data_IF_611187435012
#
_entry.id   IF_611187435012
#
_cell.length_a   1.000
_cell.length_b   1.000
_cell.length_c   1.000
_cell.angle_alpha   90.00
_cell.angle_beta   90.00
_cell.angle_gamma   90.00
#
_symmetry.space_group_name_H-M   'P 1'
#
loop_
_entity.id
_entity.type
_entity.pdbx_description
1 polymer ?
#
# COMPACT_ATOMS: atom_id res chain seq x y z
N UNK A 1 36.52 -43.31 -15.01
CA UNK A 1 34.96 -43.12 -15.79
C UNK A 1 33.69 -42.65 -15.12
N UNK A 2 33.59 -41.96 -14.61
CA UNK A 2 32.02 -41.76 -14.47
C UNK A 2 30.43 -42.01 -14.66
N UNK A 3 30.00 -43.46 -14.29
CA UNK A 3 28.61 -43.11 -15.20
C UNK A 3 28.09 -42.32 -14.95
N UNK A 4 27.21 -41.59 -15.98
CA UNK A 4 26.46 -40.57 -15.82
C UNK A 4 25.25 -41.07 -15.44
N UNK A 5 23.93 -40.87 -14.47
CA UNK A 5 22.58 -41.12 -14.32
C UNK A 5 22.00 -40.44 -15.18
N UNK A 6 21.68 -39.73 -16.52
CA UNK A 6 20.41 -39.37 -16.69
C UNK A 6 19.17 -39.77 -16.25
N UNK A 7 18.93 -38.68 -15.82
CA UNK A 7 17.44 -38.91 -14.93
C UNK A 7 16.60 -37.80 -15.88
N UNK A 8 15.62 -38.57 -16.58
CA UNK A 8 14.19 -38.17 -17.28
C UNK A 8 13.89 -37.05 -16.15
N UNK A 9 14.14 -35.58 -16.43
CA UNK A 9 13.15 -34.33 -16.54
C UNK A 9 12.00 -33.82 -17.22
N UNK A 10 11.10 -34.11 -16.80
CA UNK A 10 9.61 -33.78 -17.79
C UNK A 10 9.86 -32.08 -18.12
N UNK A 11 9.77 -32.06 -19.42
CA UNK A 11 9.69 -30.82 -20.09
C UNK A 11 8.23 -30.70 -20.13
N UNK A 12 7.79 -29.66 -19.38
CA UNK A 12 6.72 -29.21 -19.23
C UNK A 12 6.88 -27.69 -20.24
N UNK A 13 6.72 -27.93 -21.53
CA UNK A 13 6.93 -26.72 -22.58
C UNK A 13 6.83 -26.87 -24.00
N UNK A 14 5.85 -26.11 -23.65
CA UNK A 14 5.19 -26.22 -25.37
C UNK A 14 3.83 -26.41 -25.72
N UNK A 15 3.10 -25.32 -25.66
CA UNK A 15 1.45 -25.20 -24.96
C UNK A 15 0.99 -25.19 -27.30
N UNK A 16 0.89 -25.94 -27.63
CA UNK A 16 0.19 -25.72 -29.35
C UNK A 16 -0.72 -25.20 -29.47
N UNK A 17 -0.66 -24.19 -30.48
CA UNK A 17 -2.13 -22.97 -31.22
C UNK A 17 -2.60 -23.33 -31.27
N UNK A 18 -3.60 -23.25 -30.51
CA UNK A 18 -5.44 -23.82 -30.31
C UNK A 18 -6.19 -22.97 -31.23
N UNK A 19 -6.59 -24.00 -31.92
CA UNK A 19 -7.90 -23.11 -33.18
C UNK A 19 -9.13 -22.22 -31.76
N UNK A 20 -9.41 -21.83 -32.53
CA UNK A 20 -10.23 -20.88 -31.45
C UNK A 20 -11.72 -21.79 -31.35
N UNK A 21 -12.09 -22.56 -30.76
CA UNK A 21 -13.64 -22.70 -30.14
C UNK A 21 -14.10 -22.01 -28.33
N UNK A 22 -14.81 -21.22 -28.11
CA UNK A 22 -15.13 -20.63 -27.58
C UNK A 22 -15.43 -21.03 -26.28
N UNK A 23 -14.13 -21.55 -25.41
CA UNK A 23 -14.00 -21.97 -24.02
C UNK A 23 -14.53 -21.60 -23.10
N UNK A 24 -16.01 -21.12 -22.38
CA UNK A 24 -16.31 -20.89 -21.21
C UNK A 24 -15.02 -20.93 -20.03
N UNK A 25 -15.26 -19.49 -19.63
CA UNK A 25 -13.79 -19.73 -18.50
C UNK A 25 -14.22 -20.45 -17.58
N UNK A 26 -14.11 -21.68 -17.70
CA UNK A 26 -13.89 -22.56 -15.76
C UNK A 26 -12.79 -22.00 -14.94
N UNK A 27 -13.48 -20.93 -14.26
CA UNK A 27 -12.25 -20.05 -12.86
C UNK A 27 -11.86 -21.93 -12.42
N UNK A 28 -10.78 -22.06 -11.90
CA UNK A 28 -10.18 -22.60 -11.33
C UNK A 28 -10.86 -23.38 -10.14
N UNK A 29 -11.83 -24.32 -10.12
CA UNK A 29 -12.11 -25.19 -9.12
C UNK A 29 -11.04 -25.59 -8.10
N UNK A 30 -11.80 -25.23 -6.93
CA UNK A 30 -10.58 -26.00 -5.91
C UNK A 30 -9.81 -27.27 -6.68
N UNK A 31 -8.49 -27.49 -5.91
CA UNK A 31 -7.81 -28.67 -5.82
C UNK A 31 -8.72 -29.61 -5.42
N UNK A 32 -9.42 -30.71 -5.88
CA UNK A 32 -9.63 -31.98 -5.53
C UNK A 32 -8.65 -32.75 -5.22
N UNK A 33 -8.73 -33.21 -3.35
CA UNK A 33 -7.53 -33.75 -2.64
C UNK A 33 -6.25 -32.82 -2.32
N UNK A 34 -6.59 -32.19 -1.35
CA UNK A 34 -5.58 -31.81 -0.77
C UNK A 34 -5.93 -30.11 0.54
N UNK A 35 -5.89 -29.87 1.69
CA UNK A 35 -6.66 -29.16 2.21
C UNK A 35 -6.10 -27.44 1.84
N UNK A 36 -7.09 -26.82 1.42
CA UNK A 36 -7.71 -25.68 1.34
C UNK A 36 -6.44 -24.76 1.46
N UNK A 37 -5.35 -24.46 0.64
CA UNK A 37 -3.91 -23.61 1.56
C UNK A 37 -4.77 -22.72 2.19
N UNK A 38 -3.91 -22.03 3.37
CA UNK A 38 -4.56 -21.09 4.48
C UNK A 38 -4.30 -19.48 3.85
N UNK A 39 -5.26 -18.58 4.17
CA UNK A 39 -5.00 -17.19 3.52
C UNK A 39 -3.89 -16.92 3.76
N UNK A 40 -2.98 -16.40 3.06
CA UNK A 40 -2.12 -15.52 3.23
C UNK A 40 -2.06 -14.53 4.10
N UNK A 41 -1.52 -13.99 5.39
CA UNK A 41 -1.71 -13.07 6.58
C UNK A 41 -0.03 -12.20 6.41
N UNK A 42 -0.30 -11.37 6.41
CA UNK A 42 1.17 -10.52 6.62
C UNK A 42 1.34 -10.81 7.83
N UNK A 43 2.49 -10.32 7.91
CA UNK A 43 3.25 -10.20 9.39
C UNK A 43 3.05 -8.44 9.81
N UNK A 44 2.45 -8.46 11.29
CA UNK A 44 2.21 -7.22 11.57
C UNK A 44 3.56 -5.90 11.47
N UNK A 45 2.77 -4.68 10.79
CA UNK A 45 3.61 -3.71 10.48
C UNK A 45 3.84 -4.13 8.54
N UNK A 46 3.61 -4.99 8.03
CA UNK A 46 4.35 -5.42 6.79
C UNK A 46 2.92 -4.10 5.86
N UNK A 47 1.89 -4.12 6.07
CA UNK A 47 0.76 -3.26 5.75
C UNK A 47 1.33 -1.84 5.82
N UNK A 48 1.59 -1.68 7.00
CA UNK A 48 1.70 0.07 7.21
C UNK A 48 2.72 0.61 7.01
N UNK A 49 4.24 -0.24 6.54
CA UNK A 49 4.86 0.37 5.93
C UNK A 49 4.86 0.39 4.51
N UNK A 50 4.13 -0.12 3.68
CA UNK A 50 3.60 -0.21 2.47
C UNK A 50 2.73 1.00 2.70
N UNK A 51 2.24 1.20 3.05
CA UNK A 51 0.98 2.45 3.06
C UNK A 51 2.22 3.65 3.40
N UNK A 52 2.70 3.43 4.38
CA UNK A 52 3.92 4.87 4.53
C UNK A 52 4.35 5.45 2.75
N UNK A 53 5.35 4.35 2.59
CA UNK A 53 5.61 4.32 1.25
C UNK A 53 4.66 4.68 0.16
N UNK A 54 3.50 4.38 -0.33
CA UNK A 54 2.67 4.80 -1.00
C UNK A 54 2.16 6.24 -0.57
N UNK A 55 1.73 6.81 0.53
CA UNK A 55 1.51 7.76 0.85
C UNK A 55 2.55 8.95 0.73
N UNK A 56 3.86 8.58 0.85
CA UNK A 56 4.66 9.77 1.28
C UNK A 56 4.70 9.78 -0.54
N UNK A 57 4.97 8.82 -1.35
CA UNK A 57 5.22 9.16 -2.51
C UNK A 57 3.97 9.76 -3.96
N UNK A 58 2.76 9.80 -3.01
CA UNK A 58 2.04 10.66 -3.46
C UNK A 58 1.20 11.54 -2.69
N UNK A 59 0.84 12.64 -3.19
CA UNK A 59 0.07 13.59 -2.79
C UNK A 59 -1.60 13.34 -2.81
N UNK A 60 -2.12 12.18 -2.80
CA UNK A 60 -3.52 12.07 -2.95
C UNK A 60 -3.80 12.52 -1.53
N UNK A 61 -5.34 12.27 -1.67
CA UNK A 61 -6.38 13.30 -0.19
C UNK A 61 -6.70 11.54 0.75
N UNK A 62 -6.04 11.53 1.64
CA UNK A 62 -6.46 10.59 2.66
C UNK A 62 -7.96 10.70 2.76
N UNK A 63 -8.76 11.44 3.34
CA UNK A 63 -10.13 12.38 3.59
C UNK A 63 -11.10 12.30 2.55
N UNK A 64 -11.74 11.42 1.86
CA UNK A 64 -13.09 11.63 0.82
C UNK A 64 -13.37 13.10 0.77
N UNK A 65 -13.41 14.10 -0.46
CA UNK A 65 -13.13 15.18 -0.69
C UNK A 65 -14.98 15.89 -0.23
N UNK A 66 -16.19 15.05 -0.81
CA UNK A 66 -17.15 15.21 -0.48
C UNK A 66 -17.72 15.56 0.94
N UNK A 67 -17.46 14.52 2.19
CA UNK A 67 -17.85 14.37 3.44
C UNK A 67 -17.04 15.78 4.23
N UNK A 68 -15.77 16.00 3.72
CA UNK A 68 -14.74 17.10 4.20
C UNK A 68 -15.19 18.44 3.90
N UNK A 69 -16.04 18.55 2.41
CA UNK A 69 -16.82 19.62 2.41
C UNK A 69 -17.83 20.22 2.72
N UNK A 70 -18.31 18.98 3.04
CA UNK A 70 -19.83 19.38 4.13
C UNK A 70 -19.46 19.94 5.14
N UNK A 71 -18.35 19.49 5.76
CA UNK A 71 -18.58 19.80 7.18
C UNK A 71 -18.00 21.32 6.96
N UNK A 72 -16.76 21.98 6.01
CA UNK A 72 -16.19 22.78 5.94
C UNK A 72 -17.41 23.80 5.52
N UNK A 73 -18.54 24.02 5.24
CA UNK A 73 -19.24 24.38 4.73
C UNK A 73 -20.84 24.41 5.90
N UNK A 74 -20.95 23.30 6.92
CA UNK A 74 -21.40 23.32 8.38
C UNK A 74 -20.97 24.28 9.20
N UNK A 75 -19.76 24.28 9.28
CA UNK A 75 -18.73 25.68 9.81
C UNK A 75 -19.06 26.79 9.49
N UNK A 76 -18.73 27.16 8.33
CA UNK A 76 -18.63 28.19 8.08
C UNK A 76 -20.42 29.20 7.42
N UNK A 77 -21.29 28.44 7.96
CA UNK A 77 -22.81 28.62 7.71
C UNK A 77 -22.69 29.13 9.12
N UNK A 78 -22.24 28.61 10.23
CA UNK A 78 -22.89 29.35 11.25
C UNK A 78 -21.56 30.58 11.88
N UNK A 79 -20.85 30.79 11.09
CA UNK A 79 -20.22 32.18 11.53
C UNK A 79 -20.98 33.29 10.16
N UNK A 80 -21.21 32.78 9.25
CA UNK A 80 -21.76 33.72 8.34
C UNK A 80 -22.82 32.81 7.12
N UNK A 81 -24.29 33.12 6.91
CA UNK A 81 -25.33 32.43 6.33
C UNK A 81 -24.86 32.52 4.55
N UNK A 82 -24.20 33.40 3.90
CA UNK A 82 -24.14 33.89 2.01
C UNK A 82 -22.82 33.68 1.99
N UNK A 83 -22.20 32.72 2.73
CA UNK A 83 -20.57 32.51 2.07
C UNK A 83 -21.10 31.77 0.59
N UNK A 84 -20.47 32.23 -0.55
CA UNK A 84 -20.43 31.21 -1.31
C UNK A 84 -19.00 30.98 -2.03
N UNK A 85 -18.95 29.64 -1.93
CA UNK A 85 -17.54 29.09 -2.18
C UNK A 85 -17.40 28.59 -3.66
N UNK A 86 -15.97 29.42 -4.60
CA UNK A 86 -15.65 29.23 -5.89
C UNK A 86 -15.62 27.87 -6.15
N UNK A 87 -15.68 27.24 -7.54
CA UNK A 87 -15.88 25.50 -7.34
C UNK A 87 -14.20 25.03 -7.16
N UNK A 88 -13.13 25.41 -7.33
CA UNK A 88 -11.81 24.91 -6.83
C UNK A 88 -11.33 25.11 -5.65
N UNK A 89 -12.39 25.98 -4.67
CA UNK A 89 -11.24 25.73 -2.89
C UNK A 89 -11.50 24.71 -2.43
N UNK A 90 -12.06 23.42 -3.07
CA UNK A 90 -12.29 22.60 -2.17
C UNK A 90 -10.52 21.31 -2.37
N UNK A 91 -10.32 21.69 -3.30
CA UNK A 91 -8.59 21.13 -3.74
C UNK A 91 -7.63 21.92 -3.13
N UNK A 92 -7.67 23.57 -2.75
CA UNK A 92 -6.39 24.17 -2.11
C UNK A 92 -5.79 24.07 -0.91
N UNK A 93 -7.25 24.02 -0.24
CA UNK A 93 -7.29 24.22 1.46
C UNK A 93 -6.26 22.85 2.28
N UNK A 94 -7.14 21.74 1.42
CA UNK A 94 -6.93 20.81 1.66
C UNK A 94 -5.64 20.04 1.50
N UNK A 95 -4.85 20.80 0.39
CA UNK A 95 -3.21 20.78 0.15
C UNK A 95 -2.25 21.55 0.92
N UNK A 96 -2.72 23.03 1.37
CA UNK A 96 -2.42 24.21 2.74
C UNK A 96 -2.16 23.06 3.82
N UNK A 97 -3.41 22.55 4.25
CA UNK A 97 -3.39 21.71 5.70
C UNK A 97 -2.40 20.65 5.73
N UNK A 98 -2.40 19.85 4.99
CA UNK A 98 -1.45 18.80 4.69
C UNK A 98 0.17 18.84 3.72
N UNK A 99 0.18 19.92 3.50
CA UNK A 99 1.58 20.38 3.06
C UNK A 99 2.67 21.20 4.10
N UNK A 100 2.67 20.69 5.09
CA UNK A 100 3.68 21.06 6.19
C UNK A 100 4.29 19.44 5.90
N UNK A 101 5.43 20.03 6.01
CA UNK A 101 7.01 18.74 5.36
C UNK A 101 6.77 17.53 7.19
N UNK A 102 6.35 17.10 6.78
CA UNK A 102 6.22 15.75 7.69
C UNK A 102 7.46 15.40 6.97
N UNK A 103 8.49 15.26 6.43
CA UNK A 103 9.90 14.76 6.23
C UNK A 103 10.83 15.59 6.86
N UNK A 104 10.42 16.93 7.80
CA UNK A 104 11.33 17.29 8.39
C UNK A 104 10.91 17.34 10.00
N UNK A 105 9.41 16.69 9.91
CA UNK A 105 9.12 16.30 11.85
C UNK A 105 9.59 14.32 11.94
N UNK A 106 9.59 14.05 10.73
CA UNK A 106 9.64 12.55 11.25
C UNK A 106 11.46 12.00 11.07
N UNK A 107 12.00 12.80 10.30
CA UNK A 107 13.60 12.77 10.45
C UNK A 107 13.99 13.01 11.92
N UNK A 108 13.36 14.34 12.17
CA UNK A 108 13.95 14.90 13.50
C UNK A 108 13.87 13.91 14.67
N UNK A 109 12.58 12.63 14.59
CA UNK A 109 12.64 12.11 16.08
C UNK A 109 13.05 10.70 16.17
N UNK A 110 13.79 10.68 14.08
CA UNK A 110 13.78 8.83 14.13
C UNK A 110 15.62 9.09 14.35
N UNK A 111 16.29 10.33 14.04
CA UNK A 111 18.06 10.92 14.39
C UNK A 111 17.88 10.61 15.76
N UNK A 112 16.84 11.36 16.50
CA UNK A 112 16.96 11.32 18.32
C UNK A 112 16.72 10.33 18.79
N UNK A 113 16.26 9.06 18.36
CA UNK A 113 16.25 7.64 19.20
C UNK A 113 17.63 7.08 18.86
N UNK A 114 18.51 6.95 17.49
CA UNK A 114 18.99 6.41 17.25
C UNK A 114 20.76 6.53 17.99
N UNK A 115 20.97 7.41 18.32
CA UNK A 115 22.16 8.10 19.21
C UNK A 115 22.25 8.06 20.67
N UNK A 116 21.30 7.01 21.45
CA UNK A 116 21.59 6.98 22.70
C UNK A 116 21.73 5.43 22.97
N UNK A 117 21.76 4.30 22.41
CA UNK A 117 22.15 3.27 23.07
C UNK A 117 23.52 2.57 22.16
N UNK A 118 24.65 3.23 22.46
CA UNK A 118 26.23 2.82 22.29
C UNK A 118 26.34 1.63 23.80
N UNK A 119 25.93 0.81 23.52
CA UNK A 119 26.42 0.01 25.08
C UNK A 119 27.84 0.23 25.06
N UNK A 120 28.54 0.87 26.03
CA UNK A 120 29.97 1.02 26.48
C UNK A 120 30.45 -0.80 26.94
N UNK A 121 31.31 -0.90 25.56
CA UNK A 121 32.08 -2.27 26.04
C UNK A 121 33.18 -2.42 27.43
N UNK A 122 32.41 -3.16 28.10
CA UNK A 122 33.38 -3.53 29.41
C UNK A 122 34.19 -4.81 29.01
N UNK A 123 35.54 -3.90 28.72
CA UNK A 123 36.82 -4.73 28.83
C UNK A 123 36.57 -5.39 30.54
N UNK A 124 36.76 -6.48 30.21
CA UNK A 124 37.56 -7.35 31.62
C UNK A 124 38.24 -8.98 30.80
#
# INVERSE_FOLDING_TARGET
MARTKQTARKSTGGKAPRKQLATKAARKSAPATGGVKKPHRYRPGTVALREIRRYQKSTELLIRKLPFQRLVREIAQDFKTDLRFQSGWDGCYLKVVLSHPWSTVFNFHYENTFIQHEPQTNAR
#
